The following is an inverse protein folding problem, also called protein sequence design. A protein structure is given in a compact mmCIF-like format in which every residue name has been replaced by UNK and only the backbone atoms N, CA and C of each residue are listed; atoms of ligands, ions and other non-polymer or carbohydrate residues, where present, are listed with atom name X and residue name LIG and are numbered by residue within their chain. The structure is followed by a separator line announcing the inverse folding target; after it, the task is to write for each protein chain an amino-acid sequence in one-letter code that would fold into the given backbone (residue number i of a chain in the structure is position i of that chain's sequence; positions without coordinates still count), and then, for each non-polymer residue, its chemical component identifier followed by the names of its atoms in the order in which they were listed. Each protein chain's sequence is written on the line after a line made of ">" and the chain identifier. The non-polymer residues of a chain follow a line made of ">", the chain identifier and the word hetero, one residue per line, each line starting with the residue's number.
data_IF_589888780131
#
_entry.id   IF_589888780131
#
_cell.length_a   1.000
_cell.length_b   1.000
_cell.length_c   1.000
_cell.angle_alpha   90.00
_cell.angle_beta   90.00
_cell.angle_gamma   90.00
#
_symmetry.space_group_name_H-M   'P 1'
#
loop_
_entity.id
_entity.type
_entity.pdbx_description
1 polymer ?
#
# COMPACT_ATOMS: atom_id res chain seq x y z
N UNK A 1 24.98 -4.52 -36.57
CA UNK A 1 23.80 -3.56 -36.50
C UNK A 1 23.07 -4.57 -35.30
N UNK A 2 23.14 -3.46 -34.09
CA UNK A 2 22.34 -4.11 -33.03
C UNK A 2 21.29 -2.69 -32.60
N UNK A 3 19.82 -2.85 -32.81
CA UNK A 3 19.01 -2.38 -32.47
C UNK A 3 18.62 -2.29 -31.20
N UNK A 4 19.01 -1.51 -30.04
CA UNK A 4 18.91 -1.10 -29.04
C UNK A 4 17.21 -0.67 -28.80
N UNK A 5 16.33 -1.55 -28.47
CA UNK A 5 14.88 -1.22 -28.41
C UNK A 5 14.91 0.03 -26.82
N UNK A 6 14.89 0.85 -27.28
CA UNK A 6 15.22 2.09 -26.16
C UNK A 6 13.49 2.19 -25.75
N UNK A 7 12.91 0.79 -25.35
CA UNK A 7 11.59 1.48 -24.14
C UNK A 7 11.84 1.75 -22.93
N UNK A 8 12.68 2.27 -22.56
CA UNK A 8 12.76 1.99 -21.02
C UNK A 8 11.92 2.96 -20.90
N UNK A 9 10.73 2.93 -19.33
CA UNK A 9 10.10 2.97 -18.73
C UNK A 9 10.11 4.23 -18.32
N UNK A 10 9.48 5.97 -18.21
CA UNK A 10 9.97 6.47 -16.82
C UNK A 10 10.25 6.41 -15.76
N UNK A 11 9.91 5.15 -15.60
CA UNK A 11 10.67 4.59 -14.12
C UNK A 11 11.70 3.70 -13.94
N UNK A 12 12.31 3.07 -15.21
CA UNK A 12 13.78 2.95 -14.90
C UNK A 12 14.55 4.13 -15.78
N UNK A 13 14.14 5.46 -15.94
CA UNK A 13 14.89 6.22 -16.08
C UNK A 13 15.20 6.87 -14.54
N UNK A 14 13.94 6.60 -13.30
CA UNK A 14 13.83 7.47 -12.26
C UNK A 14 14.72 6.47 -10.89
N UNK A 15 14.89 5.00 -11.04
CA UNK A 15 15.36 4.17 -10.65
C UNK A 15 16.81 4.11 -10.34
N UNK A 16 17.59 4.79 -12.19
CA UNK A 16 19.15 4.75 -12.36
C UNK A 16 19.10 5.84 -11.91
N UNK A 17 18.42 6.97 -11.51
CA UNK A 17 18.87 7.99 -10.75
C UNK A 17 18.75 8.36 -9.36
N UNK A 18 18.19 7.05 -8.84
CA UNK A 18 17.90 6.87 -7.73
C UNK A 18 19.29 6.14 -7.44
N UNK A 19 20.57 6.95 -6.85
CA UNK A 19 21.94 6.05 -6.86
C UNK A 19 22.13 5.23 -6.21
N UNK A 20 22.89 3.84 -6.71
CA UNK A 20 23.61 3.11 -5.76
C UNK A 20 24.03 3.61 -4.55
N UNK A 21 23.90 4.64 -3.28
CA UNK A 21 24.09 4.35 -1.96
C UNK A 21 23.33 5.17 -1.19
N UNK A 22 21.89 5.46 -1.94
CA UNK A 22 20.75 5.88 -1.37
C UNK A 22 19.65 4.25 -0.53
N UNK A 23 19.54 4.50 0.62
CA UNK A 23 18.77 3.34 0.81
C UNK A 23 17.44 3.69 0.49
N UNK A 24 16.89 2.73 -0.14
CA UNK A 24 15.74 2.40 -0.96
C UNK A 24 15.04 2.82 0.81
N UNK A 25 13.54 4.34 0.65
CA UNK A 25 12.63 4.18 1.48
C UNK A 25 11.47 3.05 1.02
N UNK A 26 10.62 2.69 2.23
CA UNK A 26 10.13 1.80 2.22
C UNK A 26 8.98 1.62 0.83
N UNK A 27 8.77 2.52 0.66
CA UNK A 27 7.69 2.86 -0.55
C UNK A 27 8.02 1.63 -1.95
N UNK A 28 9.45 2.62 -2.12
CA UNK A 28 10.50 1.74 -3.20
C UNK A 28 10.85 0.28 -3.15
N UNK A 29 11.14 -0.19 -1.74
CA UNK A 29 11.68 -1.89 -1.28
C UNK A 29 9.95 -2.55 -1.71
N UNK A 30 8.78 -1.89 -1.72
CA UNK A 30 7.69 -2.95 -1.41
C UNK A 30 7.28 -3.04 -3.10
N UNK A 31 7.60 -1.69 -3.63
CA UNK A 31 7.75 -1.67 -5.03
C UNK A 31 8.85 -2.79 -6.06
N UNK A 32 9.79 -2.57 -5.48
CA UNK A 32 10.94 -3.87 -5.89
C UNK A 32 10.25 -5.15 -6.04
N UNK A 33 9.99 -5.49 -4.48
CA UNK A 33 9.66 -6.92 -3.96
C UNK A 33 8.42 -7.61 -4.79
N UNK A 34 7.35 -6.55 -5.06
CA UNK A 34 6.49 -6.96 -5.88
C UNK A 34 6.49 -7.15 -6.91
N UNK A 35 7.63 -5.85 -7.95
CA UNK A 35 8.12 -6.71 -9.14
C UNK A 35 9.13 -7.72 -9.73
N UNK A 36 9.81 -8.07 -8.53
CA UNK A 36 10.38 -8.96 -8.67
C UNK A 36 9.59 -10.80 -8.32
N UNK A 37 8.95 -10.82 -7.39
CA UNK A 37 8.53 -12.11 -6.89
C UNK A 37 7.21 -11.99 -7.03
N UNK A 38 6.30 -11.31 -7.41
CA UNK A 38 4.75 -10.68 -7.71
C UNK A 38 4.03 -12.10 -7.01
N UNK A 39 4.16 -11.41 -5.39
CA UNK A 39 3.35 -12.05 -4.33
C UNK A 39 1.90 -12.85 -4.71
N UNK A 40 1.19 -14.02 -4.40
CA UNK A 40 0.03 -14.30 -4.58
C UNK A 40 -0.44 -14.48 -3.01
N UNK A 41 -1.39 -14.65 -3.03
CA UNK A 41 -2.51 -15.27 -2.01
C UNK A 41 -3.14 -14.24 -1.08
N UNK A 42 -3.74 -14.39 -0.04
CA UNK A 42 -4.63 -13.25 0.59
C UNK A 42 -3.47 -11.79 1.09
N UNK A 43 -4.28 -11.19 1.36
CA UNK A 43 -3.52 -9.45 1.95
C UNK A 43 -2.99 -9.60 3.29
N UNK A 44 -3.15 -10.51 4.05
CA UNK A 44 -2.90 -11.17 5.40
C UNK A 44 -1.31 -11.11 5.37
N UNK A 45 -1.26 -12.68 3.93
CA UNK A 45 -0.04 -13.05 3.28
C UNK A 45 0.84 -11.91 3.09
N UNK A 46 0.33 -11.09 2.15
CA UNK A 46 1.35 -10.21 1.51
C UNK A 46 1.80 -8.93 2.50
N UNK A 47 0.84 -8.50 3.48
CA UNK A 47 1.15 -7.75 4.69
C UNK A 47 2.40 -8.46 5.37
N UNK A 48 2.03 -9.66 5.59
CA UNK A 48 3.15 -10.75 6.19
C UNK A 48 4.68 -10.68 5.94
N UNK A 49 4.72 -10.66 3.87
CA UNK A 49 5.63 -10.71 3.44
C UNK A 49 6.28 -8.83 3.45
N UNK A 50 5.90 -7.95 3.20
CA UNK A 50 5.96 -6.62 3.19
C UNK A 50 6.43 -6.16 4.49
N UNK A 51 6.23 -7.02 5.65
CA UNK A 51 6.62 -6.55 6.64
C UNK A 51 7.91 -7.14 7.44
N UNK A 52 8.53 -8.45 6.94
CA UNK A 52 9.69 -9.11 6.67
C UNK A 52 10.66 -8.25 5.85
N UNK A 53 10.43 -7.24 4.78
CA UNK A 53 11.01 -6.21 4.45
C UNK A 53 11.89 -5.05 5.16
N UNK A 54 11.63 -5.34 6.44
CA UNK A 54 11.95 -4.24 7.10
C UNK A 54 11.96 -4.47 8.58
N UNK A 55 12.26 -5.72 9.42
CA UNK A 55 11.80 -6.13 10.02
C UNK A 55 12.43 -6.10 11.55
N UNK A 56 13.48 -4.50 11.51
CA UNK A 56 13.49 -3.44 12.63
C UNK A 56 12.70 -2.42 12.71
N UNK A 57 11.63 -1.88 11.73
CA UNK A 57 10.43 -1.07 12.04
C UNK A 57 9.17 -1.54 11.82
N UNK A 58 8.83 -1.12 12.63
CA UNK A 58 7.04 -1.59 13.13
C UNK A 58 6.44 -0.29 12.45
N UNK A 59 5.91 -1.05 10.83
CA UNK A 59 5.21 -0.37 10.01
C UNK A 59 3.72 0.00 10.40
N UNK A 60 2.54 0.68 10.59
CA UNK A 60 1.31 0.80 10.62
C UNK A 60 0.44 0.64 9.77
N UNK A 61 -0.62 0.41 9.77
CA UNK A 61 -1.62 -0.07 8.70
C UNK A 61 -1.46 0.94 7.47
N UNK A 62 -1.62 2.21 8.25
CA UNK A 62 -1.49 3.51 7.05
C UNK A 62 -0.48 3.26 6.48
N UNK A 63 0.78 3.39 6.56
CA UNK A 63 1.90 3.07 6.13
C UNK A 63 2.21 2.09 4.87
N UNK A 64 1.79 0.72 5.38
CA UNK A 64 1.43 -0.34 4.66
C UNK A 64 0.52 -0.25 3.46
N UNK A 65 -0.74 0.63 3.56
CA UNK A 65 -1.64 1.20 2.24
C UNK A 65 -1.26 1.66 2.13
N UNK A 66 -0.49 3.28 2.24
CA UNK A 66 0.10 3.90 1.32
C UNK A 66 0.91 3.31 0.50
N UNK A 67 2.33 2.38 0.83
CA UNK A 67 3.31 2.03 -0.06
C UNK A 67 2.63 0.80 -1.02
N UNK A 68 1.40 0.03 -0.57
CA UNK A 68 0.94 -0.93 -1.46
C UNK A 68 0.37 0.13 -2.71
N UNK A 69 -0.66 1.05 -2.64
CA UNK A 69 -1.41 1.71 -3.22
C UNK A 69 -0.24 2.75 -4.23
N UNK A 70 0.78 2.96 -3.73
CA UNK A 70 1.47 3.31 -4.47
C UNK A 70 2.62 2.51 -5.58
N UNK A 71 2.43 1.11 -5.20
CA UNK A 71 3.31 0.41 -6.06
C UNK A 71 1.88 -0.19 -6.94
N UNK A 72 0.95 -0.03 -6.48
CA UNK A 72 -0.20 -0.94 -7.48
C UNK A 72 -0.88 0.72 -8.51
N UNK A 73 -0.46 1.68 -7.87
CA UNK A 73 -0.57 3.30 -8.96
C UNK A 73 0.37 3.12 -9.87
N UNK A 74 1.65 2.76 -9.83
CA UNK A 74 2.99 2.52 -10.36
C UNK A 74 2.93 1.44 -11.31
N UNK A 75 2.58 -0.11 -11.12
CA UNK A 75 2.33 -1.24 -12.16
C UNK A 75 1.32 -1.27 -13.43
N UNK A 76 0.02 -0.58 -12.75
CA UNK A 76 -0.81 0.05 -13.46
C UNK A 76 -0.51 0.02 -14.73
N UNK A 77 0.50 1.29 -14.51
CA UNK A 77 1.30 1.90 -16.27
C UNK A 77 2.06 0.69 -16.96
N UNK A 78 2.20 -0.18 -16.26
CA UNK A 78 3.06 -1.37 -17.19
C UNK A 78 2.60 -2.28 -17.52
N UNK A 79 2.82 -2.61 -18.80
CA UNK A 79 1.91 -3.08 -19.68
C UNK A 79 2.31 -4.99 -19.21
N UNK A 80 2.96 -5.33 -18.46
CA UNK A 80 3.84 -6.44 -18.45
C UNK A 80 3.04 -6.75 -16.68
N UNK A 81 2.83 -5.80 -16.06
CA UNK A 81 2.63 -5.38 -14.64
C UNK A 81 0.64 -5.66 -15.06
N UNK A 82 -0.33 -5.66 -16.20
CA UNK A 82 -1.48 -5.39 -16.15
C UNK A 82 -2.37 -6.29 -15.48
N UNK A 83 -2.22 -7.41 -15.94
CA UNK A 83 -2.78 -8.68 -15.22
C UNK A 83 -2.51 -8.91 -13.98
N UNK A 84 -1.53 -8.66 -13.19
CA UNK A 84 -1.41 -9.27 -12.15
C UNK A 84 -2.07 -7.51 -11.42
N UNK A 85 -1.60 -6.83 -11.43
CA UNK A 85 -1.96 -5.36 -11.01
C UNK A 85 -4.23 -5.73 -10.69
N UNK A 86 -4.76 -6.21 -11.79
CA UNK A 86 -6.09 -6.54 -12.07
C UNK A 86 -6.46 -7.40 -11.59
N UNK A 87 -6.13 -8.55 -11.13
CA UNK A 87 -6.54 -9.60 -10.54
C UNK A 87 -5.98 -9.97 -9.38
N UNK A 88 -4.84 -9.66 -8.77
CA UNK A 88 -4.02 -9.62 -7.16
C UNK A 88 -4.21 -8.33 -6.72
N UNK A 89 -3.69 -7.54 -6.79
CA UNK A 89 -3.22 -6.21 -6.32
C UNK A 89 -4.64 -5.30 -5.88
N UNK A 90 -5.46 -5.29 -7.33
CA UNK A 90 -6.60 -4.31 -7.41
C UNK A 90 -7.68 -4.82 -6.03
N UNK A 91 -7.39 -6.46 -5.68
CA UNK A 91 -8.53 -6.93 -4.55
C UNK A 91 -7.42 -7.02 -2.84
N UNK A 92 -6.12 -6.49 -3.10
CA UNK A 92 -5.95 -6.71 -1.74
C UNK A 92 -5.84 -5.24 -1.37
N UNK A 93 -5.00 -4.18 -2.48
CA UNK A 93 -5.52 -2.63 -2.05
C UNK A 93 -6.81 -2.44 -1.76
N UNK A 94 -8.13 -2.74 -2.43
CA UNK A 94 -9.05 -2.57 -2.37
C UNK A 94 -9.68 -3.04 -0.96
N UNK A 95 -9.29 -4.24 -0.50
CA UNK A 95 -9.19 -4.87 0.84
C UNK A 95 -8.89 -4.50 2.10
N UNK A 96 -7.48 -3.37 1.89
CA UNK A 96 -7.34 -2.64 2.95
C UNK A 96 -7.16 -1.12 2.70
N UNK A 97 -7.78 -0.73 1.97
CA UNK A 97 -8.75 0.38 2.43
C UNK A 97 -9.86 0.27 2.51
N UNK A 98 -10.70 -0.98 2.52
CA UNK A 98 -11.58 -1.15 3.43
C UNK A 98 -11.66 -1.31 4.37
N UNK A 99 -10.12 -1.97 5.12
CA UNK A 99 -9.76 -1.89 6.45
C UNK A 99 -9.32 -1.04 7.17
N UNK A 100 -9.25 0.32 6.50
CA UNK A 100 -8.66 1.74 6.83
C UNK A 100 -9.73 2.45 6.94
N UNK A 101 -10.99 2.10 6.51
CA UNK A 101 -12.22 3.33 6.36
C UNK A 101 -12.84 2.19 7.74
N UNK A 102 -13.02 1.49 7.91
CA UNK A 102 -13.60 0.37 9.27
C UNK A 102 -12.96 0.83 10.23
N UNK A 103 -11.45 0.61 10.50
CA UNK A 103 -10.98 1.33 11.33
C UNK A 103 -11.27 3.02 12.14
N UNK A 104 -11.22 3.48 10.96
CA UNK A 104 -11.88 5.28 11.00
C UNK A 104 -12.75 5.43 11.33
N UNK A 105 -13.77 4.85 10.91
CA UNK A 105 -15.02 4.44 11.44
C UNK A 105 -15.48 4.56 12.82
N UNK A 106 -14.74 2.98 13.26
CA UNK A 106 -14.46 2.80 14.87
C UNK A 106 -14.02 3.94 15.65
N UNK A 107 -13.05 4.60 15.16
CA UNK A 107 -12.64 5.51 15.90
C UNK A 107 -13.17 6.56 16.11
N UNK A 108 -13.96 7.06 15.08
CA UNK A 108 -14.84 7.98 15.19
C UNK A 108 -16.22 7.62 16.00
N UNK A 109 -16.54 6.08 15.94
CA UNK A 109 -17.75 6.08 16.92
C UNK A 109 -17.23 6.39 18.46
N UNK A 110 -16.25 5.73 18.76
CA UNK A 110 -15.88 6.05 19.94
C UNK A 110 -15.72 7.46 20.56
N UNK A 111 -15.24 8.16 19.86
CA UNK A 111 -14.76 9.66 19.94
C UNK A 111 -16.21 10.64 19.88
N UNK A 112 -16.76 10.47 19.16
CA UNK A 112 -18.09 10.77 18.88
C UNK A 112 -19.33 10.06 19.83
N UNK A 113 -19.09 9.80 21.07
CA UNK A 113 -19.57 8.98 21.97
C UNK A 113 -19.03 9.50 23.38
N UNK A 114 -19.40 10.56 23.34
CA UNK A 114 -19.09 10.97 25.07
C UNK A 114 -20.60 11.26 24.81
N UNK A 115 -20.85 10.28 26.16
CA UNK A 115 -22.00 10.07 26.99
C UNK A 115 -23.42 11.34 26.62
N UNK A 116 -24.72 10.63 25.83
CA UNK A 116 -25.86 10.85 26.26
C UNK A 116 -26.52 11.29 27.10
N UNK A 117 -25.52 12.08 28.13
CA UNK A 117 -26.40 12.28 29.43
C UNK A 117 -27.40 13.79 28.62
N UNK A 118 -28.37 13.49 27.76
CA UNK A 118 -29.24 14.47 27.89
C UNK A 118 -30.01 14.93 29.20
N UNK A 119 -29.56 15.53 29.81
CA UNK A 119 -30.22 16.27 31.32
C UNK A 119 -31.80 16.04 30.90
N UNK A 120 -32.13 14.97 31.75
CA UNK A 120 -33.88 14.73 32.38
C UNK A 120 -34.00 15.74 32.62
N UNK A 121 -33.89 16.92 32.58
CA UNK A 121 -34.94 18.21 32.98
C UNK A 121 -36.23 17.52 33.36
N UNK A 122 -37.23 16.62 34.54
CA UNK A 122 -38.07 16.88 35.37
C UNK A 122 -38.68 17.60 35.83
N UNK A 123 -39.20 18.28 35.26
CA UNK A 123 -40.26 19.27 35.64
C UNK A 123 -41.45 18.20 36.26
N UNK A 124 -41.34 18.37 37.92
CA UNK A 124 -42.33 18.24 38.92
C UNK A 124 -41.94 19.33 39.84
#
# INVERSE_FOLDING_TARGET
>A
MSKVNTHMTAYEHKLKNLDETSELNFDNRVLQFIRENRPEGTLNDLITKLKSLDPDNAYSLQQLNKALLYTDTTLRGDPNFRDYTKDTLDKNTSQMLGVNMMVNSMMMKWISSPDDKDDDNSFL
#
